data_IF_261154217198
#
_entry.id   IF_261154217198
#
_cell.length_a   1.000
_cell.length_b   1.000
_cell.length_c   1.000
_cell.angle_alpha   90.00
_cell.angle_beta   90.00
_cell.angle_gamma   90.00
#
_symmetry.space_group_name_H-M   'P 1'
#
loop_
_entity.id
_entity.type
_entity.pdbx_description
1 polymer ?
#
# COMPACT_ATOMS: atom_id res chain seq x y z
N UNK A 1 -31.95 -3.70 -4.88
CA UNK A 1 -31.84 -3.01 -5.98
C UNK A 1 -30.38 -3.21 -5.84
N UNK A 2 -29.58 -4.43 -7.08
CA UNK A 2 -28.02 -4.10 -7.49
C UNK A 2 -27.69 -3.02 -7.93
N UNK A 3 -26.88 -1.78 -6.97
CA UNK A 3 -26.21 -0.55 -7.07
C UNK A 3 -25.12 -1.53 -7.78
N UNK A 4 -25.29 -0.95 -9.38
CA UNK A 4 -24.47 -1.14 -10.25
C UNK A 4 -23.06 -0.09 -9.79
N UNK A 5 -21.75 -0.52 -9.24
CA UNK A 5 -20.82 0.53 -9.03
C UNK A 5 -20.50 0.74 -10.18
N UNK A 6 -20.54 1.53 -11.00
CA UNK A 6 -20.43 1.50 -12.71
C UNK A 6 -19.18 2.60 -12.49
N UNK A 7 -17.94 2.32 -13.10
CA UNK A 7 -16.74 3.51 -12.85
C UNK A 7 -17.06 4.48 -13.48
N UNK A 8 -17.00 5.66 -12.99
CA UNK A 8 -16.98 7.21 -13.61
C UNK A 8 -16.79 6.98 -14.92
N UNK A 9 -17.83 7.97 -15.76
CA UNK A 9 -16.76 8.12 -17.07
C UNK A 9 -15.77 8.28 -18.04
N UNK A 10 -15.38 9.52 -16.48
CA UNK A 10 -13.68 9.68 -16.89
C UNK A 10 -12.71 8.90 -16.25
N UNK A 11 -13.06 8.18 -15.35
CA UNK A 11 -12.21 7.15 -14.96
C UNK A 11 -11.82 5.81 -16.25
N UNK A 12 -13.48 5.90 -17.28
CA UNK A 12 -13.38 4.93 -18.39
C UNK A 12 -12.60 5.54 -19.35
N UNK A 13 -12.82 6.77 -19.39
CA UNK A 13 -11.43 7.10 -20.57
C UNK A 13 -10.10 7.46 -20.07
N UNK A 14 -9.96 7.19 -19.33
CA UNK A 14 -8.55 6.72 -19.25
C UNK A 14 -7.57 5.55 -19.45
N UNK A 15 -9.04 4.56 -19.56
CA UNK A 15 -8.50 3.54 -20.04
C UNK A 15 -8.29 3.19 -21.60
N UNK A 16 -9.32 3.46 -22.04
CA UNK A 16 -9.44 3.78 -24.07
C UNK A 16 -8.42 3.85 -24.61
N UNK A 17 -7.28 4.24 -23.77
CA UNK A 17 -5.65 4.34 -24.68
C UNK A 17 -4.62 2.93 -24.16
N UNK A 18 -4.90 1.90 -23.34
CA UNK A 18 -4.31 1.79 -22.63
C UNK A 18 -4.21 -0.08 -23.02
N UNK A 19 -3.07 -0.27 -23.24
CA UNK A 19 -3.03 -1.48 -23.76
C UNK A 19 -4.28 -3.11 -23.04
N UNK A 20 -4.87 -3.84 -23.34
CA UNK A 20 -6.49 -4.16 -22.94
C UNK A 20 -6.13 -4.81 -21.71
N UNK A 21 -5.00 -5.74 -21.49
CA UNK A 21 -4.45 -6.32 -20.16
C UNK A 21 -4.81 -5.18 -18.91
N UNK A 22 -3.82 -3.85 -19.47
CA UNK A 22 -3.53 -2.91 -18.93
C UNK A 22 -5.08 -2.71 -17.69
N UNK A 23 -6.33 -2.07 -18.89
CA UNK A 23 -7.18 -1.56 -18.70
C UNK A 23 -8.54 -2.47 -18.37
N UNK A 24 -8.04 -4.29 -18.34
CA UNK A 24 -8.55 -5.22 -17.40
C UNK A 24 -8.32 -5.18 -16.09
N UNK A 25 -7.01 -4.92 -15.79
CA UNK A 25 -6.16 -4.65 -14.79
C UNK A 25 -6.76 -3.53 -13.78
N UNK A 26 -6.41 -2.18 -14.73
CA UNK A 26 -7.03 -0.84 -14.19
C UNK A 26 -8.87 -1.04 -13.50
N UNK A 27 -9.58 -1.58 -14.74
CA UNK A 27 -11.30 -1.64 -14.22
C UNK A 27 -11.54 -2.62 -13.35
N UNK A 28 -10.45 -3.66 -12.71
CA UNK A 28 -10.62 -4.75 -11.46
C UNK A 28 -10.30 -3.96 -10.66
N UNK A 29 -9.10 -3.21 -10.50
CA UNK A 29 -8.88 -2.24 -9.16
C UNK A 29 -9.77 -1.36 -8.76
N UNK A 30 -10.12 -0.80 -9.66
CA UNK A 30 -11.15 0.53 -9.69
C UNK A 30 -12.50 0.10 -9.18
N UNK A 31 -12.86 -1.05 -9.36
CA UNK A 31 -14.23 -1.89 -8.86
C UNK A 31 -13.93 -2.42 -7.30
N UNK A 32 -12.41 -2.52 -7.12
CA UNK A 32 -12.51 -3.53 -5.84
C UNK A 32 -11.96 -2.57 -5.31
N UNK A 33 -11.73 -1.21 -5.85
CA UNK A 33 -11.03 0.18 -4.27
C UNK A 33 -12.82 0.97 -4.09
N UNK A 34 -13.71 1.13 -5.08
CA UNK A 34 -15.04 0.90 -5.30
C UNK A 34 -15.98 0.75 -4.09
N UNK A 35 -15.59 -0.69 -4.23
CA UNK A 35 -16.44 -1.38 -2.84
C UNK A 35 -15.73 -1.33 -1.73
N UNK A 36 -14.57 -1.10 -1.57
CA UNK A 36 -13.92 -1.30 -0.38
C UNK A 36 -14.28 0.89 0.13
N UNK A 37 -14.06 1.26 -0.31
CA UNK A 37 -14.61 2.38 -0.31
C UNK A 37 -15.92 2.55 0.43
N UNK A 38 -17.25 2.35 -0.20
CA UNK A 38 -18.27 1.52 0.11
C UNK A 38 -18.55 0.88 1.36
N UNK A 39 -17.73 0.29 1.65
CA UNK A 39 -17.61 -0.79 3.11
C UNK A 39 -17.19 -0.09 3.89
N UNK A 40 -16.27 0.56 3.83
CA UNK A 40 -15.56 1.53 5.24
C UNK A 40 -16.41 2.85 5.35
N UNK A 41 -17.20 3.30 4.19
CA UNK A 41 -18.40 4.32 4.80
C UNK A 41 -19.43 3.68 5.26
N UNK A 42 -19.64 2.56 4.80
CA UNK A 42 -20.91 2.16 5.97
C UNK A 42 -20.47 1.57 7.32
N UNK A 43 -19.30 1.08 7.96
CA UNK A 43 -18.70 0.98 8.82
C UNK A 43 -18.73 1.87 9.28
N UNK A 44 -17.78 2.91 9.14
CA UNK A 44 -18.11 4.70 9.72
C UNK A 44 -19.03 4.61 10.16
N UNK A 45 -20.20 4.85 9.56
CA UNK A 45 -21.62 4.77 10.30
C UNK A 45 -22.35 4.55 11.34
N UNK A 46 -21.63 3.25 11.77
CA UNK A 46 -21.90 2.50 12.49
C UNK A 46 -21.68 3.45 13.80
N UNK A 47 -21.97 3.17 14.94
CA UNK A 47 -21.79 3.75 16.29
C UNK A 47 -20.82 2.57 17.16
N UNK A 48 -20.32 3.78 17.60
CA UNK A 48 -18.84 3.10 18.37
C UNK A 48 -18.12 2.17 17.47
N UNK A 49 -16.94 2.69 17.43
CA UNK A 49 -15.56 2.56 16.93
C UNK A 49 -15.68 1.74 15.39
N UNK A 50 -17.13 2.00 14.80
CA UNK A 50 -17.12 1.85 13.19
C UNK A 50 -16.09 2.19 12.45
N UNK A 51 -15.53 3.69 12.79
CA UNK A 51 -14.47 4.22 12.25
C UNK A 51 -12.94 3.40 12.24
N UNK A 52 -13.05 3.05 13.52
CA UNK A 52 -12.09 1.83 13.73
C UNK A 52 -11.97 0.85 12.73
N UNK A 53 -12.76 0.20 12.63
CA UNK A 53 -13.37 -1.05 11.93
C UNK A 53 -13.20 -0.62 10.58
N UNK A 54 -13.62 0.63 9.88
CA UNK A 54 -13.24 0.93 8.53
C UNK A 54 -12.06 1.11 8.33
N UNK A 55 -10.85 1.66 9.23
CA UNK A 55 -9.25 2.12 9.27
C UNK A 55 -9.03 0.38 8.91
N UNK A 56 -9.07 -0.15 10.02
CA UNK A 56 -8.68 -1.60 9.89
C UNK A 56 -8.86 -2.11 8.94
N UNK A 57 -10.16 -2.34 8.16
CA UNK A 57 -10.45 -2.92 7.06
C UNK A 57 -9.57 -2.46 5.46
N UNK A 58 -9.19 -1.11 6.06
CA UNK A 58 -9.11 -0.53 4.64
C UNK A 58 -7.19 -0.79 4.66
N UNK A 59 -6.72 -1.20 5.47
CA UNK A 59 -5.45 -0.58 5.97
C UNK A 59 -5.00 -2.46 5.72
N UNK A 60 -5.84 -3.72 5.99
CA UNK A 60 -5.71 -4.48 5.37
C UNK A 60 -6.17 -5.18 4.31
N UNK A 61 -6.83 -4.61 3.39
CA UNK A 61 -6.90 -4.65 2.17
C UNK A 61 -6.46 -3.72 1.07
N UNK A 62 -5.26 -2.86 1.76
CA UNK A 62 -4.71 -1.79 0.64
C UNK A 62 -3.09 -1.33 1.79
N UNK A 63 -2.76 -2.65 1.89
CA UNK A 63 -1.18 -2.38 3.17
C UNK A 63 -0.15 -1.38 2.32
N UNK A 64 -0.08 -0.45 3.35
CA UNK A 64 1.29 0.47 2.35
C UNK A 64 2.28 -0.26 2.15
N UNK A 65 3.01 -0.07 1.11
CA UNK A 65 4.07 -0.44 0.61
C UNK A 65 4.75 -0.20 2.22
N UNK A 66 6.05 -1.06 2.56
CA UNK A 66 7.18 -0.37 3.48
C UNK A 66 7.64 0.96 2.97
N UNK A 67 7.97 1.55 3.83
CA UNK A 67 8.52 3.04 3.63
C UNK A 67 9.86 2.74 2.87
N UNK A 68 10.49 4.05 2.55
CA UNK A 68 12.10 3.67 2.43
C UNK A 68 12.45 3.43 3.34
N UNK A 69 12.73 3.86 4.01
CA UNK A 69 13.32 3.76 5.72
C UNK A 69 13.34 2.08 5.87
N UNK A 70 12.07 1.11 6.11
CA UNK A 70 11.64 -0.05 6.09
C UNK A 70 12.30 -0.81 5.08
N UNK A 71 12.40 -0.57 4.03
CA UNK A 71 12.95 -0.97 2.95
C UNK A 71 14.23 -1.18 3.42
N UNK A 72 15.13 -0.11 3.45
CA UNK A 72 16.17 0.16 3.67
C UNK A 72 16.94 -0.94 4.63
N UNK A 73 15.83 -0.53 6.15
CA UNK A 73 16.78 -1.44 7.67
C UNK A 73 16.54 -3.33 7.29
N UNK A 74 15.60 -3.65 6.74
CA UNK A 74 15.58 -4.88 6.04
C UNK A 74 16.79 -5.45 5.20
N UNK A 75 17.23 -4.79 4.45
CA UNK A 75 18.26 -5.00 3.43
C UNK A 75 19.65 -4.60 4.39
N UNK A 76 19.51 -3.98 5.72
CA UNK A 76 20.67 -4.31 6.36
C UNK A 76 20.71 -5.46 7.16
N UNK A 77 19.44 -5.52 7.56
CA UNK A 77 19.09 -7.25 8.32
C UNK A 77 19.84 -8.31 7.36
N UNK A 78 19.45 -8.28 5.96
CA UNK A 78 19.74 -9.60 5.53
C UNK A 78 21.02 -9.35 4.67
N UNK A 79 21.79 -8.17 5.28
CA UNK A 79 23.03 -8.19 4.91
C UNK A 79 23.72 -9.05 5.56
N UNK A 80 23.80 -10.07 5.52
CA UNK A 80 24.93 -11.76 5.61
C UNK A 80 25.85 -11.69 4.87
N UNK A 81 26.86 -10.53 4.60
CA UNK A 81 28.09 -11.20 3.74
C UNK A 81 29.23 -12.09 4.53
N UNK A 82 28.67 -13.09 4.99
CA UNK A 82 30.54 -13.94 5.08
C UNK A 82 31.85 -13.92 4.77
N UNK A 83 31.86 -12.78 3.16
CA UNK A 83 33.37 -12.74 3.03
C UNK A 83 33.74 -11.37 2.80
N UNK A 84 32.47 -10.81 3.48
CA UNK A 84 33.10 -9.40 4.53
C UNK A 84 33.21 -7.61 3.12
N UNK A 85 32.99 -7.62 2.14
CA UNK A 85 33.45 -7.12 1.23
C UNK A 85 32.62 -5.77 0.72
N UNK A 86 31.25 -5.60 1.59
CA UNK A 86 30.87 -4.41 1.24
C UNK A 86 30.69 -3.24 2.03
N UNK A 87 30.54 -3.80 3.37
CA UNK A 87 30.74 -2.75 4.05
C UNK A 87 30.84 -3.53 5.84
N UNK A 88 32.01 -2.75 6.29
CA UNK A 88 32.03 -3.33 8.03
C UNK A 88 30.71 -3.07 9.02
N UNK A 89 30.85 -3.61 9.83
CA UNK A 89 29.51 -3.63 10.96
C UNK A 89 29.53 -1.91 11.13
N UNK A 90 30.98 -1.57 11.42
CA UNK A 90 30.45 -0.05 12.02
C UNK A 90 29.81 0.65 11.05
N UNK A 91 30.29 0.80 9.52
CA UNK A 91 29.38 1.30 8.98
C UNK A 91 27.92 1.15 8.70
N UNK A 92 27.90 0.00 8.20
CA UNK A 92 26.80 -1.05 9.09
C UNK A 92 25.10 -0.24 10.14
N UNK A 93 26.20 0.04 11.13
CA UNK A 93 25.13 0.03 12.58
C UNK A 93 25.20 1.65 12.37
N UNK A 94 26.25 2.44 11.71
CA UNK A 94 25.89 4.14 11.64
C UNK A 94 24.92 4.52 10.66
N UNK A 95 25.25 3.84 9.30
CA UNK A 95 23.56 3.64 8.49
C UNK A 95 22.32 3.31 9.16
N UNK A 96 22.24 2.42 9.84
CA UNK A 96 21.27 1.54 10.38
C UNK A 96 20.41 3.11 11.61
N UNK A 97 21.43 3.27 12.34
CA UNK A 97 20.94 4.49 13.12
C UNK A 97 20.57 5.69 12.35
N UNK A 98 21.26 6.25 11.57
CA UNK A 98 20.49 7.12 10.68
C UNK A 98 19.45 6.88 9.88
N UNK A 99 18.89 5.92 9.27
CA UNK A 99 17.66 5.38 9.12
C UNK A 99 16.87 5.76 10.09
N UNK A 100 17.06 5.05 11.28
CA UNK A 100 16.27 5.09 12.47
C UNK A 100 15.69 6.59 12.84
N UNK A 101 16.55 7.47 12.85
CA UNK A 101 16.49 8.89 12.88
C UNK A 101 14.88 9.38 12.25
N UNK A 102 15.07 8.87 10.88
CA UNK A 102 14.27 9.82 9.87
C UNK A 102 12.93 9.56 10.51
N UNK A 103 12.14 10.27 10.25
CA UNK A 103 10.19 10.37 10.14
C UNK A 103 10.11 9.26 9.00
N UNK A 104 8.87 8.46 9.72
CA UNK A 104 8.00 7.77 8.98
C UNK A 104 7.74 8.31 7.54
#
# INVERSE_FOLDING_TARGET
MTYLITPPPELVQQWLGLPLAKAISAAFQAGADQELEACCEWLSELPQSGEWFANELRAARRPKPPSLKEQALALIDECTDPEGDYLDDSALSTIRRALETLPE
#
